data_IF_773116399524
#
_entry.id   IF_773116399524
#
_cell.length_a   1.000
_cell.length_b   1.000
_cell.length_c   1.000
_cell.angle_alpha   90.00
_cell.angle_beta   90.00
_cell.angle_gamma   90.00
#
_symmetry.space_group_name_H-M   'P 1'
#
loop_
_entity.id
_entity.type
_entity.pdbx_description
1 polymer ?
#
# COMPACT_ATOMS: atom_id res chain seq x y z
N UNK A 1 -2.20 22.55 -20.36
CA UNK A 1 -2.85 21.04 -19.29
C UNK A 1 -4.14 20.85 -19.75
N UNK A 2 -4.40 19.77 -19.59
CA UNK A 2 -5.88 19.12 -19.48
C UNK A 2 -6.76 19.91 -18.55
N UNK A 3 -8.09 20.37 -18.69
CA UNK A 3 -8.48 21.06 -17.95
C UNK A 3 -8.58 20.44 -16.44
N UNK A 4 -7.92 20.85 -15.71
CA UNK A 4 -7.98 20.00 -14.10
C UNK A 4 -9.63 19.89 -13.61
N UNK A 5 -9.96 18.61 -13.33
CA UNK A 5 -11.23 18.16 -13.12
C UNK A 5 -12.17 18.53 -12.15
N UNK A 6 -11.35 19.01 -11.09
CA UNK A 6 -11.50 19.72 -9.43
C UNK A 6 -10.50 21.31 -9.73
N UNK A 7 -11.63 22.06 -9.24
CA UNK A 7 -10.86 23.35 -8.89
C UNK A 7 -9.08 23.13 -7.81
N UNK A 8 -8.95 23.40 -8.05
CA UNK A 8 -7.02 23.44 -6.83
C UNK A 8 -7.70 24.20 -5.23
N UNK A 9 -8.64 24.65 -5.00
CA UNK A 9 -9.42 24.57 -3.68
C UNK A 9 -10.60 23.55 -3.19
N UNK A 10 -10.47 22.62 -4.14
CA UNK A 10 -10.82 21.38 -3.56
C UNK A 10 -9.81 20.25 -3.09
N UNK A 11 -8.99 20.40 -3.90
CA UNK A 11 -7.56 19.47 -4.06
C UNK A 11 -6.86 19.77 -2.72
N UNK A 12 -6.75 20.79 -2.17
CA UNK A 12 -6.38 21.33 -0.66
C UNK A 12 -7.56 21.49 0.11
N UNK A 13 -8.83 21.67 0.43
CA UNK A 13 -9.84 21.17 1.04
C UNK A 13 -9.50 19.50 1.57
N UNK A 14 -9.71 18.96 0.21
CA UNK A 14 -9.41 17.48 1.01
C UNK A 14 -8.44 17.21 1.40
N UNK A 15 -7.46 17.56 1.00
CA UNK A 15 -5.53 17.14 1.59
C UNK A 15 -5.78 17.49 3.06
N UNK A 16 -6.45 19.25 3.40
CA UNK A 16 -6.00 19.69 4.44
C UNK A 16 -7.67 19.34 5.05
N UNK A 17 -8.38 19.45 5.02
CA UNK A 17 -9.86 19.16 5.78
C UNK A 17 -9.89 17.65 6.19
N UNK A 18 -10.11 16.98 4.99
CA UNK A 18 -9.81 15.05 5.46
C UNK A 18 -8.55 14.66 5.93
N UNK A 19 -7.40 15.59 5.76
CA UNK A 19 -6.14 14.71 7.19
C UNK A 19 -6.25 15.67 8.36
N UNK A 20 -6.90 16.82 8.41
CA UNK A 20 -6.84 17.39 9.63
C UNK A 20 -8.27 16.67 10.46
N UNK A 21 -9.15 16.20 10.12
CA UNK A 21 -10.47 15.47 10.68
C UNK A 21 -10.16 14.14 11.04
N UNK A 22 -9.02 13.24 10.35
CA UNK A 22 -8.83 11.96 10.24
C UNK A 22 -7.92 11.93 11.53
N UNK A 23 -6.60 13.22 11.68
CA UNK A 23 -5.96 13.07 12.90
C UNK A 23 -6.23 13.68 13.99
N UNK A 24 -7.38 14.74 14.32
CA UNK A 24 -8.16 14.91 15.58
C UNK A 24 -9.10 13.50 15.63
N UNK A 25 -9.65 12.39 14.68
CA UNK A 25 -10.64 11.76 15.19
C UNK A 25 -9.38 10.55 15.66
N UNK A 26 -8.49 10.27 15.32
CA UNK A 26 -7.24 9.17 15.34
C UNK A 26 -6.81 10.30 16.96
N UNK A 27 -6.38 11.18 17.40
CA UNK A 27 -6.14 12.03 18.24
C UNK A 27 -7.11 11.35 19.41
N UNK A 28 -8.08 11.76 19.14
CA UNK A 28 -9.37 11.57 20.36
C UNK A 28 -9.17 9.97 20.29
N UNK A 29 -9.35 9.02 19.65
CA UNK A 29 -9.63 7.79 19.76
C UNK A 29 -7.65 7.77 20.81
N UNK A 30 -6.87 7.91 20.09
CA UNK A 30 -6.18 7.91 21.16
C UNK A 30 -5.63 8.25 22.95
N UNK A 31 -6.64 9.35 22.84
CA UNK A 31 -6.98 9.72 24.78
C UNK A 31 -8.14 8.85 24.59
N UNK A 32 -9.32 8.47 24.41
CA UNK A 32 -9.91 7.19 24.68
C UNK A 32 -9.21 5.78 25.68
N UNK A 33 -8.33 5.13 24.43
CA UNK A 33 -7.47 4.33 25.00
C UNK A 33 -6.84 4.43 26.09
N UNK A 34 -5.86 5.55 26.02
CA UNK A 34 -5.53 6.14 27.69
C UNK A 34 -6.30 5.64 28.39
N UNK A 35 -7.47 6.51 28.70
CA UNK A 35 -8.46 6.65 29.23
C UNK A 35 -9.27 5.20 30.12
N UNK A 36 -9.52 4.53 28.95
CA UNK A 36 -10.74 3.43 29.73
C UNK A 36 -9.97 1.93 29.00
N UNK A 37 -8.47 1.57 28.47
CA UNK A 37 -7.78 0.55 28.47
C UNK A 37 -6.70 0.88 29.08
N UNK A 38 -6.05 1.91 29.44
CA UNK A 38 -5.12 2.28 30.40
C UNK A 38 -3.51 1.97 29.55
N UNK A 39 -4.10 2.62 28.38
CA UNK A 39 -3.05 2.47 27.38
C UNK A 39 -2.13 3.90 27.41
N UNK A 40 -1.93 3.87 28.43
CA UNK A 40 -0.55 5.67 28.50
C UNK A 40 0.43 5.00 27.60
N UNK A 41 0.76 5.93 26.96
CA UNK A 41 1.95 6.04 25.82
C UNK A 41 3.53 6.57 26.90
N UNK A 42 3.91 5.23 27.00
CA UNK A 42 5.18 5.02 27.42
C UNK A 42 6.13 4.54 26.25
N UNK A 43 7.45 4.82 26.20
CA UNK A 43 8.04 3.99 25.44
C UNK A 43 8.22 2.88 24.68
N UNK A 44 7.30 1.57 25.46
CA UNK A 44 6.78 0.47 24.94
C UNK A 44 5.71 0.39 24.20
N UNK A 45 4.96 1.36 24.82
CA UNK A 45 3.47 1.58 23.99
C UNK A 45 3.65 2.01 22.70
N UNK A 46 4.57 2.85 22.82
CA UNK A 46 4.72 3.91 21.60
C UNK A 46 5.27 3.42 20.05
N UNK A 47 6.19 2.31 20.72
CA UNK A 47 7.28 1.49 20.35
C UNK A 47 6.73 0.19 19.19
N UNK A 48 6.02 -0.61 20.18
CA UNK A 48 5.84 -2.20 20.37
C UNK A 48 4.50 -1.95 20.57
N UNK A 49 3.19 -1.13 20.81
CA UNK A 49 2.40 -1.84 21.30
C UNK A 49 2.39 -2.26 22.39
N UNK A 50 3.36 -2.62 22.95
CA UNK A 50 3.71 -3.71 24.53
C UNK A 50 3.41 -5.52 23.76
N UNK A 51 3.44 -5.74 22.42
CA UNK A 51 3.61 -6.56 21.46
C UNK A 51 1.77 -6.94 21.76
N UNK A 52 0.75 -6.22 22.05
CA UNK A 52 -0.74 -6.87 22.19
C UNK A 52 -1.24 -6.97 21.06
N UNK A 53 -0.79 -6.46 19.81
CA UNK A 53 -1.80 -6.53 18.44
C UNK A 53 -2.19 -7.67 17.81
N UNK A 54 -3.59 -8.48 18.18
CA UNK A 54 -4.30 -9.45 17.25
C UNK A 54 -4.25 -9.71 15.87
N UNK A 55 -4.98 -10.68 15.67
CA UNK A 55 -4.62 -11.09 14.07
C UNK A 55 -5.24 -10.26 13.05
N UNK A 56 -6.59 -9.78 13.77
CA UNK A 56 -7.88 -8.80 12.38
C UNK A 56 -6.66 -7.51 12.31
N UNK A 57 -6.03 -6.57 13.51
CA UNK A 57 -5.32 -5.70 12.95
C UNK A 57 -4.13 -5.50 12.72
N UNK A 58 -3.40 -6.94 12.84
CA UNK A 58 -2.48 -7.29 11.94
C UNK A 58 -2.40 -7.49 10.01
N UNK A 59 -3.52 -7.99 9.89
CA UNK A 59 -4.15 -8.43 8.76
C UNK A 59 -4.87 -6.53 8.24
N UNK A 60 -5.20 -5.84 8.85
CA UNK A 60 -5.53 -4.75 8.13
C UNK A 60 -4.10 -3.86 8.11
N UNK A 61 -3.79 -4.02 9.44
CA UNK A 61 -1.98 -3.03 9.33
C UNK A 61 -1.37 -3.54 8.04
N UNK A 62 -1.21 -4.87 7.24
CA UNK A 62 -0.43 -5.30 6.19
C UNK A 62 -1.25 -5.31 4.91
N UNK A 63 -2.73 -4.78 4.92
CA UNK A 63 -3.32 -4.92 3.82
C UNK A 63 -2.80 -2.95 3.38
N UNK A 64 -3.15 -2.12 4.75
CA UNK A 64 -3.01 -0.91 4.59
C UNK A 64 -1.45 -0.49 3.97
N UNK A 65 -0.66 -1.16 4.82
CA UNK A 65 1.07 -0.89 4.31
C UNK A 65 1.55 -1.11 3.11
N UNK A 66 0.56 -1.89 2.01
CA UNK A 66 0.82 -1.96 0.68
C UNK A 66 0.44 -1.67 0.02
N UNK A 67 -0.91 -1.20 0.49
CA UNK A 67 -1.78 -0.06 -0.70
C UNK A 67 -1.65 1.36 -0.57
N UNK A 68 -0.56 1.26 -1.55
CA UNK A 68 -0.14 2.88 -1.81
C UNK A 68 -0.66 3.73 -3.04
N UNK A 69 -0.85 4.55 -3.38
CA UNK A 69 -1.82 5.54 -4.33
C UNK A 69 -0.68 4.91 -5.47
N UNK A 70 0.36 4.60 -6.22
CA UNK A 70 1.28 3.51 -7.14
C UNK A 70 0.47 2.56 -7.05
N UNK A 71 -0.05 2.08 -6.06
CA UNK A 71 -0.66 0.36 -6.60
C UNK A 71 -1.80 0.86 -7.15
N UNK A 72 -2.29 1.28 -6.64
CA UNK A 72 -4.13 1.68 -7.37
C UNK A 72 -3.77 1.83 -8.83
N UNK A 73 -3.11 3.03 -9.16
CA UNK A 73 -2.82 3.88 -10.52
C UNK A 73 -2.03 2.64 -11.08
N UNK A 74 -0.76 2.11 -10.78
CA UNK A 74 -0.26 1.34 -11.65
C UNK A 74 -0.74 0.22 -12.12
N UNK A 75 -1.20 -0.81 -10.97
CA UNK A 75 -2.42 -1.87 -11.03
C UNK A 75 -3.11 -1.74 -12.71
N UNK A 76 -4.36 -0.44 -12.37
CA UNK A 76 -4.91 -0.51 -13.03
C UNK A 76 -4.39 0.13 -14.90
N UNK A 77 -3.12 0.82 -14.78
CA UNK A 77 -2.92 0.86 -16.00
C UNK A 77 -1.92 -0.26 -16.63
N UNK A 78 -1.14 -1.25 -15.75
CA UNK A 78 -1.00 -2.01 -16.11
C UNK A 78 -2.78 -3.06 -16.74
N UNK A 79 -3.62 -2.92 -16.06
CA UNK A 79 -4.74 -3.48 -16.52
C UNK A 79 -4.88 -3.18 -18.01
N UNK A 80 -5.29 -1.70 -18.31
CA UNK A 80 -5.33 -0.82 -19.32
C UNK A 80 -4.63 -1.21 -20.51
N UNK A 81 -3.45 -1.61 -20.02
CA UNK A 81 -2.31 -1.70 -20.90
C UNK A 81 -2.22 -3.35 -21.64
N UNK A 82 -2.57 -4.72 -20.63
CA UNK A 82 -2.04 -6.06 -20.82
C UNK A 82 -3.73 -6.49 -20.82
N UNK A 83 -4.82 -6.10 -20.20
CA UNK A 83 -5.58 -6.78 -19.92
C UNK A 83 -5.79 -7.35 -18.15
N UNK A 84 -6.80 -8.32 -18.04
CA UNK A 84 -7.23 -9.22 -17.16
C UNK A 84 -5.67 -9.83 -16.30
N UNK A 85 -4.69 -9.77 -17.20
CA UNK A 85 -3.76 -10.71 -16.74
C UNK A 85 -2.48 -10.04 -15.91
N UNK A 86 -2.84 -7.95 -16.70
CA UNK A 86 -1.82 -7.40 -15.90
C UNK A 86 -2.15 -7.38 -14.48
N UNK A 87 -3.49 -7.03 -14.16
CA UNK A 87 -4.22 -6.83 -13.52
C UNK A 87 -3.75 -8.26 -12.10
N UNK A 88 -4.05 -9.30 -12.50
CA UNK A 88 -3.50 -10.27 -11.94
C UNK A 88 -2.13 -10.92 -11.32
N UNK A 89 -1.14 -10.79 -12.28
CA UNK A 89 -0.07 -10.79 -11.96
C UNK A 89 0.64 -9.52 -11.40
N UNK A 90 -0.11 -8.69 -11.35
CA UNK A 90 0.07 -7.23 -10.55
C UNK A 90 0.01 -7.58 -8.69
N UNK A 91 -1.05 -8.48 -8.60
CA UNK A 91 -1.50 -8.63 -7.29
C UNK A 91 -0.98 -9.67 -6.58
N UNK A 92 -1.12 -11.04 -7.69
CA UNK A 92 0.00 -12.06 -7.21
C UNK A 92 1.04 -12.10 -6.96
N UNK A 93 1.49 -10.90 -7.92
CA UNK A 93 3.38 -10.26 -7.72
C UNK A 93 3.74 -10.03 -6.91
N UNK A 94 3.00 -9.27 -6.22
CA UNK A 94 3.41 -8.08 -4.71
C UNK A 94 2.84 -8.97 -3.53
N UNK A 95 1.55 -10.00 -3.66
CA UNK A 95 1.03 -10.57 -2.65
C UNK A 95 2.42 -12.31 -2.61
N UNK A 96 3.06 -12.58 -3.43
CA UNK A 96 4.45 -13.50 -2.74
C UNK A 96 5.23 -12.68 -2.06
N UNK A 97 5.62 -11.29 -2.04
CA UNK A 97 6.28 -10.65 -0.85
C UNK A 97 5.88 -10.39 0.11
N UNK A 98 4.51 -10.43 0.32
CA UNK A 98 3.80 -10.65 1.39
C UNK A 98 4.11 -11.52 2.34
N UNK A 99 3.82 -12.85 1.79
CA UNK A 99 3.65 -14.01 2.12
C UNK A 99 5.48 -14.44 2.39
N UNK A 100 6.20 -14.21 1.87
CA UNK A 100 7.90 -14.42 1.61
C UNK A 100 8.15 -13.15 3.25
N UNK A 101 7.71 -12.17 3.21
CA UNK A 101 7.90 -11.89 4.77
C UNK A 101 7.09 -11.82 5.54
N UNK A 102 6.12 -12.52 5.56
CA UNK A 102 5.64 -13.79 6.69
C UNK A 102 6.24 -14.47 7.41
N UNK A 103 6.89 -15.21 6.59
CA UNK A 103 7.98 -15.82 7.35
C UNK A 103 9.09 -15.57 7.96
N UNK A 104 9.40 -14.57 7.32
CA UNK A 104 10.66 -13.70 8.20
C UNK A 104 10.08 -12.72 9.22
N UNK A 105 8.58 -12.72 9.10
CA UNK A 105 8.01 -12.00 10.44
C UNK A 105 7.92 -13.31 11.46
N UNK A 106 7.63 -14.21 11.47
CA UNK A 106 7.07 -15.27 12.34
C UNK A 106 8.05 -15.67 13.04
N UNK A 107 9.56 -16.00 11.94
CA UNK A 107 11.08 -16.15 12.48
C UNK A 107 11.14 -15.35 12.96
N UNK A 108 11.27 -13.85 12.98
CA UNK A 108 11.56 -12.71 14.31
C UNK A 108 10.92 -12.79 15.59
N UNK A 109 9.49 -13.43 15.53
CA UNK A 109 8.62 -13.40 16.73
C UNK A 109 9.51 -14.59 17.54
N UNK A 110 9.79 -15.83 16.70
CA UNK A 110 10.24 -17.17 17.26
C UNK A 110 11.46 -16.75 18.15
N UNK A 111 12.13 -16.28 17.77
CA UNK A 111 13.75 -16.29 18.05
C UNK A 111 13.84 -14.98 19.07
N UNK A 112 12.99 -13.72 18.55
CA UNK A 112 13.24 -12.57 19.58
C UNK A 112 12.02 -12.17 19.41
N UNK A 113 10.96 -12.62 20.49
CA UNK A 113 9.70 -11.84 20.83
C UNK A 113 9.76 -10.63 21.22
N UNK A 114 10.65 -10.32 22.15
CA UNK A 114 10.46 -8.96 22.94
C UNK A 114 11.11 -7.86 22.43
N UNK A 115 12.23 -8.19 20.72
CA UNK A 115 12.69 -7.09 20.42
C UNK A 115 11.93 -6.11 20.22
N UNK A 116 12.69 -5.22 20.38
CA UNK A 116 12.13 -3.47 20.18
C UNK A 116 11.87 -2.65 18.62
N UNK A 117 13.46 -3.49 17.84
CA UNK A 117 13.48 -3.36 16.48
C UNK A 117 13.97 -4.11 16.07
N UNK A 118 13.93 -3.98 15.10
CA UNK A 118 14.30 -5.14 13.69
C UNK A 118 16.15 -5.13 13.95
N UNK A 119 16.36 -3.82 13.78
CA UNK A 119 17.87 -3.88 13.95
C UNK A 119 18.87 -3.99 15.57
N UNK A 120 18.20 -4.22 16.22
CA UNK A 120 18.89 -5.37 17.32
C UNK A 120 18.53 -6.60 17.21
N UNK A 121 17.95 -7.00 16.12
CA UNK A 121 18.09 -8.61 15.77
C UNK A 121 19.42 -8.71 14.53
N UNK A 122 19.74 -7.53 13.92
CA UNK A 122 20.67 -7.50 13.21
C UNK A 122 21.97 -7.59 13.88
N UNK A 123 22.49 -6.66 15.09
CA UNK A 123 23.76 -6.59 16.08
C UNK A 123 23.40 -7.62 16.40
N UNK A 124 22.53 -8.83 16.79
CA UNK A 124 22.67 -10.24 17.74
C UNK A 124 23.47 -10.66 16.41
N UNK A 125 22.86 -11.26 15.25
CA UNK A 125 22.73 -11.96 13.90
C UNK A 125 24.53 -12.13 13.91
N UNK A 126 24.73 -11.03 13.29
CA UNK A 126 25.96 -10.20 12.90
C UNK A 126 27.30 -10.20 13.41
N UNK A 127 27.05 -10.03 14.79
CA UNK A 127 27.79 -10.26 16.64
C UNK A 127 28.42 -11.47 16.10
N UNK A 128 29.28 -11.67 16.26
CA UNK A 128 30.09 -13.40 16.94
C UNK A 128 29.54 -13.94 18.08
N UNK A 129 28.96 -15.61 18.10
CA UNK A 129 28.72 -16.45 18.65
C UNK A 129 28.88 -16.03 20.05
N UNK A 130 28.29 -15.87 21.06
CA UNK A 130 28.50 -16.42 22.20
C UNK A 130 28.18 -18.05 22.03
N UNK A 131 28.85 -18.67 22.37
CA UNK A 131 28.68 -20.41 22.26
C UNK A 131 27.69 -20.55 23.61
N UNK A 132 27.03 -21.35 23.35
CA UNK A 132 25.84 -21.59 24.72
C UNK A 132 26.59 -21.90 26.12
N UNK A 133 27.64 -22.53 25.81
CA UNK A 133 28.29 -23.03 27.18
C UNK A 133 29.36 -21.72 28.00
N UNK A 134 29.03 -20.39 27.00
CA UNK A 134 29.52 -19.72 27.91
C UNK A 134 28.32 -18.52 28.92
N UNK A 135 27.46 -18.87 28.59
CA UNK A 135 26.17 -18.35 29.90
C UNK A 135 26.28 -18.49 30.73
N UNK A 136 26.80 -20.03 31.66
CA UNK A 136 27.05 -19.88 33.22
C UNK A 136 27.93 -19.40 33.71
N UNK A 137 29.04 -18.89 32.96
CA UNK A 137 30.22 -18.42 33.30
C UNK A 137 30.32 -16.79 33.76
N UNK A 138 29.40 -16.12 32.86
CA UNK A 138 29.78 -14.64 32.30
C UNK A 138 28.07 -14.09 33.14
N UNK A 139 28.48 -14.44 34.59
CA UNK A 139 27.20 -13.08 34.98
C UNK A 139 28.29 -11.99 35.33
N UNK A 140 27.90 -10.89 34.72
CA UNK A 140 27.75 -9.11 34.34
C UNK A 140 28.99 -8.69 33.68
N UNK A 141 28.87 -7.84 33.29
CA UNK A 141 30.07 -6.44 33.58
C UNK A 141 30.95 -6.60 32.05
N UNK A 142 30.77 -5.94 31.40
CA UNK A 142 32.28 -5.57 30.39
C UNK A 142 31.86 -6.12 29.04
N UNK A 143 30.90 -6.56 27.78
CA UNK A 143 30.45 -7.11 26.62
C UNK A 143 31.37 -5.46 26.05
N UNK A 144 32.13 -5.31 25.71
CA UNK A 144 32.68 -4.49 24.89
C UNK A 144 32.22 -4.79 23.28
N UNK A 145 31.23 -3.75 22.70
CA UNK A 145 30.62 -3.88 21.64
C UNK A 145 32.16 -4.78 20.80
N UNK A 146 31.63 -5.79 19.82
CA UNK A 146 32.37 -6.75 18.98
C UNK A 146 32.26 -5.85 17.87
N UNK A 147 33.46 -5.29 17.19
CA UNK A 147 33.46 -4.74 15.92
C UNK A 147 32.89 -4.99 15.03
N UNK A 148 32.76 -6.66 14.40
CA UNK A 148 31.75 -6.98 13.22
C UNK A 148 30.33 -6.80 14.03
N UNK A 149 29.14 -7.10 14.92
CA UNK A 149 28.43 -6.98 15.00
C UNK A 149 27.71 -5.46 15.19
N UNK A 150 28.50 -4.58 15.76
CA UNK A 150 28.73 -3.16 15.48
C UNK A 150 28.76 -2.73 14.44
N UNK A 151 29.86 -3.22 12.89
CA UNK A 151 29.82 -2.90 12.10
C UNK A 151 28.01 -3.15 10.89
N UNK A 152 27.63 -4.24 11.56
CA UNK A 152 26.46 -4.84 10.76
C UNK A 152 25.57 -4.28 11.10
N UNK A 153 25.66 -3.60 12.42
CA UNK A 153 24.02 -2.85 12.93
C UNK A 153 24.40 -1.73 12.28
N UNK A 154 25.32 -0.80 12.41
CA UNK A 154 25.19 0.72 11.67
C UNK A 154 25.03 0.83 9.84
N UNK A 155 25.62 -0.33 9.31
CA UNK A 155 25.59 -0.65 7.94
C UNK A 155 23.89 -0.76 7.83
N UNK A 156 23.27 -1.75 8.83
CA UNK A 156 21.45 -1.87 8.13
C UNK A 156 20.89 -0.91 9.08
N UNK A 157 21.64 -0.08 9.89
CA UNK A 157 20.75 1.48 9.89
C UNK A 157 21.03 2.52 8.88
N UNK A 158 22.09 2.22 8.47
CA UNK A 158 22.52 3.41 7.55
C UNK A 158 21.38 3.02 6.13
N UNK A 159 21.99 1.72 5.60
CA UNK A 159 21.18 1.23 4.68
C UNK A 159 19.18 1.48 4.68
N UNK A 160 19.05 0.62 5.51
CA UNK A 160 17.41 0.83 6.36
C UNK A 160 16.75 2.38 6.61
N UNK A 161 17.64 3.60 6.82
CA UNK A 161 17.55 4.55 7.19
C UNK A 161 17.06 5.74 5.53
N UNK A 162 18.41 5.26 4.51
CA UNK A 162 18.08 5.87 3.11
C UNK A 162 17.23 4.76 2.25
N UNK A 163 16.72 3.60 3.25
CA UNK A 163 15.26 2.67 2.36
C UNK A 163 14.26 3.77 2.52
N UNK A 164 14.32 4.57 3.57
CA UNK A 164 12.79 4.50 4.24
C UNK A 164 12.56 6.16 4.11
N UNK A 165 13.83 6.84 3.61
CA UNK A 165 13.67 8.27 3.33
C UNK A 165 13.03 7.85 1.96
N UNK A 166 13.99 7.23 0.66
CA UNK A 166 13.43 7.03 -1.00
C UNK A 166 12.06 6.74 -0.47
N UNK A 167 11.17 5.67 0.20
CA UNK A 167 10.04 5.03 0.31
C UNK A 167 9.16 6.09 0.84
N UNK A 168 9.36 7.13 1.56
CA UNK A 168 9.12 8.25 1.89
C UNK A 168 8.64 9.60 1.10
N UNK A 169 9.41 9.88 0.46
CA UNK A 169 9.77 10.44 -1.30
C UNK A 169 8.94 9.87 -2.17
N UNK A 170 8.79 8.85 -2.06
CA UNK A 170 8.27 7.71 -3.44
C UNK A 170 6.69 8.08 -2.95
N UNK A 171 6.59 7.59 -1.83
CA UNK A 171 4.64 7.86 -1.51
C UNK A 171 4.45 9.17 -1.52
N UNK A 172 5.09 10.40 -0.98
CA UNK A 172 4.87 11.87 -0.82
C UNK A 172 4.78 12.34 -2.60
N UNK A 173 5.53 12.63 -3.13
CA UNK A 173 5.79 12.68 -4.74
C UNK A 173 4.58 11.66 -5.21
N UNK A 174 4.79 10.39 -5.59
CA UNK A 174 3.60 10.22 -6.26
C UNK A 174 1.66 10.66 -6.10
N UNK A 175 1.59 10.50 -4.75
CA UNK A 175 0.27 10.95 -3.78
C UNK A 175 0.13 12.75 -4.26
N UNK A 176 1.24 13.04 -4.41
CA UNK A 176 0.96 14.81 -4.78
C UNK A 176 0.86 14.59 -6.43
N UNK A 177 1.64 14.01 -6.96
CA UNK A 177 1.02 13.82 -8.12
C UNK A 177 -1.03 13.64 -9.01
N UNK A 178 -0.95 12.66 -8.27
CA UNK A 178 -2.84 12.67 -8.51
C UNK A 178 -3.36 13.89 -8.03
N UNK A 179 -3.12 14.19 -6.80
CA UNK A 179 -3.78 15.59 -6.45
C UNK A 179 -3.44 16.43 -7.84
N UNK A 180 -2.39 17.14 -8.07
CA UNK A 180 -2.27 17.73 -9.28
C UNK A 180 -2.53 17.19 -10.69
N UNK A 181 -2.66 16.05 -11.24
CA UNK A 181 -3.28 15.73 -12.09
C UNK A 181 -5.33 16.23 -12.35
N UNK A 182 -5.46 15.65 -11.19
CA UNK A 182 -6.91 15.89 -11.04
C UNK A 182 -7.37 17.24 -10.31
N UNK A 183 -6.60 18.13 -10.26
CA UNK A 183 -6.95 19.15 -9.31
C UNK A 183 -6.16 20.76 -9.75
N UNK A 184 -5.05 20.64 -10.33
CA UNK A 184 -3.90 21.30 -10.66
C UNK A 184 -3.15 22.23 -9.60
N UNK A 185 -3.35 21.33 -8.14
CA UNK A 185 -2.89 22.01 -7.65
C UNK A 185 -1.20 21.97 -7.18
N UNK A 186 -0.53 22.64 -6.84
CA UNK A 186 1.44 22.56 -6.89
C UNK A 186 1.29 20.75 -6.07
N UNK A 187 2.17 20.16 -7.09
CA UNK A 187 2.66 18.95 -6.55
C UNK A 187 3.90 19.41 -4.99
N UNK A 188 4.33 20.13 -4.95
CA UNK A 188 5.12 21.39 -3.73
C UNK A 188 4.26 20.91 -2.44
N UNK A 189 3.53 21.67 -2.62
CA UNK A 189 2.38 21.88 -1.31
C UNK A 189 1.76 20.92 -0.92
N UNK A 190 1.64 19.98 -2.05
CA UNK A 190 0.96 18.04 -2.07
C UNK A 190 2.13 17.41 -1.05
N UNK A 191 3.54 17.80 -1.35
CA UNK A 191 3.98 16.74 -0.65
C UNK A 191 4.76 17.39 0.96
N UNK A 192 4.50 18.76 1.18
CA UNK A 192 4.40 19.30 2.48
C UNK A 192 3.07 19.08 3.32
N UNK A 193 2.09 18.87 2.82
CA UNK A 193 1.03 18.93 3.17
C UNK A 193 0.11 18.20 3.58
N UNK A 194 0.33 16.63 2.64
CA UNK A 194 0.31 15.38 2.84
C UNK A 194 0.79 14.54 4.45
N UNK A 195 1.73 14.69 4.81
CA UNK A 195 1.97 14.17 6.16
C UNK A 195 1.39 14.84 7.20
N UNK A 196 1.40 16.39 7.08
CA UNK A 196 1.06 16.87 8.32
C UNK A 196 0.01 16.20 9.46
N UNK A 197 -0.85 15.40 8.75
CA UNK A 197 -2.31 14.79 9.82
C UNK A 197 -1.29 13.92 10.36
N UNK A 198 -0.98 13.28 9.09
CA UNK A 198 -0.10 11.56 9.76
C UNK A 198 0.75 11.83 10.64
N UNK A 199 1.83 13.00 10.47
CA UNK A 199 2.62 13.31 11.44
C UNK A 199 2.13 13.43 12.83
N UNK A 200 0.75 14.30 13.32
CA UNK A 200 0.67 14.99 14.57
C UNK A 200 -0.42 13.37 14.82
N UNK A 201 -1.09 12.42 14.44
CA UNK A 201 -1.73 10.94 15.35
C UNK A 201 -0.54 10.44 15.30
N UNK A 202 0.87 10.05 14.63
CA UNK A 202 2.03 9.50 15.03
C UNK A 202 2.69 9.63 15.93
N UNK A 203 2.67 10.94 16.26
CA UNK A 203 3.58 11.93 17.45
C UNK A 203 2.67 11.44 18.80
N UNK A 204 1.68 11.54 18.61
CA UNK A 204 0.65 11.65 19.35
C UNK A 204 -0.49 10.02 20.53
N UNK A 205 -0.04 9.29 19.15
CA UNK A 205 -0.61 8.03 19.45
C UNK A 205 0.13 6.64 19.36
N UNK A 206 1.86 6.61 18.93
CA UNK A 206 2.79 5.99 18.91
C UNK A 206 1.97 5.12 17.62
N UNK A 207 2.89 3.85 17.49
CA UNK A 207 2.50 2.70 16.73
C UNK A 207 0.64 1.99 16.38
N UNK A 208 0.68 2.08 18.04
CA UNK A 208 -0.98 1.01 18.24
C UNK A 208 -2.07 2.00 17.41
N UNK A 209 -1.82 3.52 17.72
CA UNK A 209 -2.72 4.39 16.71
C UNK A 209 -2.31 4.48 15.43
N UNK A 210 -1.46 4.46 14.72
CA UNK A 210 -1.05 4.09 13.30
C UNK A 210 -1.56 2.97 12.74
N UNK A 211 -1.68 1.74 13.63
CA UNK A 211 -2.80 0.18 13.35
C UNK A 211 -3.58 0.66 13.04
N UNK A 212 -4.50 1.73 13.84
CA UNK A 212 -5.83 1.76 14.49
C UNK A 212 -6.71 2.54 12.96
N UNK A 213 -5.60 3.59 12.67
CA UNK A 213 -5.68 4.23 11.49
C UNK A 213 -5.57 3.63 10.25
N UNK A 214 -4.19 2.40 10.08
CA UNK A 214 -4.26 1.45 9.10
C UNK A 214 -6.09 0.63 8.80
N UNK A 215 -6.53 0.83 10.21
CA UNK A 215 -7.94 -0.44 9.75
C UNK A 215 -8.87 0.75 9.19
N UNK A 216 -8.60 1.94 9.54
CA UNK A 216 -9.69 2.28 9.13
C UNK A 216 -10.47 3.00 7.65
N UNK A 217 -8.63 3.34 7.36
CA UNK A 217 -8.35 3.48 6.25
C UNK A 217 -8.56 2.21 5.07
N UNK A 218 -8.02 1.09 5.65
CA UNK A 218 -9.01 -0.31 4.50
C UNK A 218 -10.02 -0.71 4.44
N UNK A 219 -11.12 -0.51 5.89
CA UNK A 219 -12.44 -0.35 5.75
C UNK A 219 -12.94 0.77 4.62
N UNK A 220 -12.42 1.94 4.52
CA UNK A 220 -12.91 3.06 3.56
C UNK A 220 -12.71 2.36 2.04
N UNK A 221 -10.98 2.14 2.09
CA UNK A 221 -10.66 1.41 0.56
C UNK A 221 -11.33 0.51 0.07
N UNK A 222 -11.96 -0.72 0.94
CA UNK A 222 -12.89 -1.95 0.63
C UNK A 222 -14.46 -1.34 0.45
N UNK A 223 -14.82 -0.41 1.32
CA UNK A 223 -16.09 0.06 0.47
C UNK A 223 -15.81 0.66 -0.37
N UNK A 224 -15.04 1.77 -0.96
CA UNK A 224 -15.11 2.09 -2.33
C UNK A 224 -14.41 1.49 -3.29
N UNK A 225 -13.74 0.19 -3.10
CA UNK A 225 -13.84 -0.69 -4.27
C UNK A 225 -15.39 -1.66 -4.76
N UNK A 226 -15.78 -1.52 -3.07
CA UNK A 226 -17.26 -2.90 -3.75
C UNK A 226 -17.97 -1.02 -4.69
N UNK A 227 -18.16 -0.50 -3.80
CA UNK A 227 -18.82 0.86 -4.85
C UNK A 227 -18.46 0.82 -6.20
N UNK A 228 -17.32 0.93 -6.38
CA UNK A 228 -16.39 0.88 -7.74
C UNK A 228 -17.00 -0.21 -8.54
N UNK A 229 -16.94 -1.22 -8.29
CA UNK A 229 -18.02 -2.36 -8.74
C UNK A 229 -19.10 -2.41 -9.35
N UNK A 230 -20.15 -1.54 -8.25
CA UNK A 230 -21.53 -1.58 -8.73
C UNK A 230 -21.39 -0.63 -9.81
N UNK A 231 -20.87 0.98 -9.33
CA UNK A 231 -20.52 1.93 -10.27
C UNK A 231 -20.69 1.18 -11.65
N UNK A 232 -19.40 0.10 -11.91
CA UNK A 232 -18.93 -0.12 -13.64
C UNK A 232 -20.04 -1.28 -13.96
N UNK A 233 -20.17 -2.12 -12.98
CA UNK A 233 -20.89 -3.25 -13.43
C UNK A 233 -22.63 -3.53 -13.03
N UNK A 234 -22.87 -2.64 -12.65
CA UNK A 234 -24.38 -2.61 -12.52
C UNK A 234 -25.40 -1.39 -12.73
N UNK A 235 -24.46 -0.23 -12.27
CA UNK A 235 -25.68 0.93 -12.35
C UNK A 235 -24.69 2.17 -13.32
N UNK A 236 -24.02 2.34 -14.00
CA UNK A 236 -23.78 3.27 -15.05
C UNK A 236 -24.04 2.94 -16.22
N UNK A 237 -24.72 4.16 -16.86
CA UNK A 237 -25.52 4.39 -17.82
C UNK A 237 -24.94 3.91 -19.20
N UNK A 238 -23.62 4.07 -19.07
CA UNK A 238 -22.46 3.99 -20.02
C UNK A 238 -21.97 2.35 -20.11
N UNK A 239 -21.90 1.52 -18.87
CA UNK A 239 -21.26 -0.06 -19.02
C UNK A 239 -22.65 -0.60 -18.29
N UNK A 240 -22.57 -0.39 -16.96
CA UNK A 240 -24.01 -0.74 -16.70
C UNK A 240 -24.03 -2.31 -15.92
N UNK A 241 -23.54 -3.16 -17.00
CA UNK A 241 -23.21 -4.66 -16.97
C UNK A 241 -22.13 -5.27 -17.40
N UNK A 242 -21.56 -6.47 -16.69
CA UNK A 242 -20.49 -7.20 -17.27
C UNK A 242 -20.26 -7.67 -18.70
N UNK A 243 -21.31 -7.87 -19.24
CA UNK A 243 -21.83 -8.63 -20.62
C UNK A 243 -21.62 -6.72 -21.21
N UNK A 244 -21.95 -6.03 -21.24
CA UNK A 244 -21.72 -4.53 -22.18
C UNK A 244 -20.03 -4.74 -22.04
N UNK A 245 -19.04 -4.56 -21.11
CA UNK A 245 -17.95 -4.31 -21.07
C UNK A 245 -17.45 -5.20 -21.40
N UNK A 246 -17.54 -6.83 -21.45
CA UNK A 246 -16.98 -7.97 -21.92
C UNK A 246 -16.92 -7.55 -23.81
N UNK A 247 -18.29 -6.98 -24.36
CA UNK A 247 -18.90 -6.82 -25.60
C UNK A 247 -17.43 -5.68 -25.84
N UNK A 248 -17.65 -4.84 -25.26
CA UNK A 248 -16.15 -3.63 -25.79
C UNK A 248 -14.92 -3.95 -26.09
N UNK A 249 -14.67 -4.92 -24.44
CA UNK A 249 -13.44 -5.43 -24.87
C UNK A 249 -12.80 -5.86 -25.62
N UNK A 250 -14.14 -6.75 -26.19
CA UNK A 250 -13.74 -7.83 -27.14
C UNK A 250 -13.77 -6.82 -28.52
N UNK A 251 -14.69 -5.74 -28.68
CA UNK A 251 -14.23 -5.17 -29.87
C UNK A 251 -13.33 -3.86 -30.12
N UNK A 252 -12.84 -3.64 -28.77
CA UNK A 252 -11.06 -3.05 -28.83
C UNK A 252 -10.22 -3.60 -28.67
N UNK A 253 -10.35 -4.93 -28.31
CA UNK A 253 -9.30 -5.74 -28.77
C UNK A 253 -9.22 -5.65 -30.60
N UNK A 254 -10.09 -5.71 -31.68
CA UNK A 254 -10.22 -5.53 -32.58
C UNK A 254 -9.48 -4.61 -34.09
N UNK A 255 -9.99 -3.34 -33.09
CA UNK A 255 -9.26 -1.93 -33.16
C UNK A 255 -7.74 -1.93 -32.91
N UNK A 256 -7.48 -2.12 -31.10
CA UNK A 256 -6.14 -2.08 -30.84
C UNK A 256 -5.74 -3.26 -30.31
N UNK A 257 -5.12 -4.42 -31.12
CA UNK A 257 -4.88 -5.59 -29.73
C UNK A 257 -3.78 -5.53 -29.29
N UNK A 258 -4.06 -6.08 -28.34
CA UNK A 258 -2.65 -6.28 -27.42
C UNK A 258 -1.00 -7.21 -28.06
N UNK A 259 -0.48 -6.59 -28.11
CA UNK A 259 0.86 -7.06 -28.77
C UNK A 259 1.26 -8.10 -27.65
N UNK A 260 1.91 -9.25 -28.13
CA UNK A 260 2.18 -10.54 -26.93
C UNK A 260 1.13 -11.18 -25.97
N UNK A 261 -0.52 -10.77 -26.34
CA UNK A 261 -1.75 -11.60 -25.30
C UNK A 261 -2.41 -12.42 -26.55
N UNK A 262 -2.25 -13.27 -26.24
CA UNK A 262 -3.38 -14.68 -27.29
C UNK A 262 -4.56 -13.90 -27.86
N UNK A 263 -4.68 -14.13 -28.98
CA UNK A 263 -5.51 -13.30 -29.77
C UNK A 263 -5.71 -11.63 -30.02
N UNK A 264 -4.93 -10.96 -29.27
CA UNK A 264 -4.62 -9.71 -29.03
C UNK A 264 -5.24 -8.89 -27.83
N UNK A 265 -6.16 -10.32 -26.79
CA UNK A 265 -7.57 -9.83 -26.26
C UNK A 265 -6.87 -9.21 -24.79
N UNK A 266 -7.68 -8.65 -24.36
CA UNK A 266 -7.81 -8.10 -22.83
C UNK A 266 -8.13 -9.08 -21.90
N UNK A 267 -9.02 -10.32 -22.19
CA UNK A 267 -9.17 -11.03 -21.42
C UNK A 267 -8.69 -12.16 -21.41
N UNK A 268 -7.61 -12.51 -22.35
CA UNK A 268 -6.64 -13.87 -21.69
C UNK A 268 -5.89 -13.46 -20.73
N UNK A 269 -6.01 -14.81 -19.92
CA UNK A 269 -4.30 -14.81 -19.38
C UNK A 269 -3.48 -14.97 -19.66
N UNK A 270 -3.08 -15.52 -20.91
CA UNK A 270 -1.88 -15.93 -22.17
C UNK A 270 -1.58 -14.14 -22.50
N UNK A 271 -0.74 -13.75 -21.07
CA UNK A 271 0.14 -11.93 -21.66
C UNK A 271 1.15 -12.24 -21.17
N UNK A 272 2.30 -12.17 -22.39
CA UNK A 272 4.07 -12.24 -22.05
C UNK A 272 4.40 -11.16 -21.20
N UNK A 273 3.68 -10.10 -21.63
CA UNK A 273 4.44 -8.63 -20.45
C UNK A 273 3.46 -9.11 -19.58
N UNK A 274 2.31 -9.25 -19.51
CA UNK A 274 1.67 -9.75 -17.90
C UNK A 274 2.60 -10.54 -16.86
N UNK A 275 2.78 -11.93 -17.18
CA UNK A 275 3.90 -12.56 -16.72
C UNK A 275 5.08 -11.85 -16.19
N UNK A 276 5.98 -11.61 -17.36
CA UNK A 276 6.93 -11.33 -17.05
C UNK A 276 7.20 -9.85 -16.06
N UNK A 277 5.94 -8.84 -15.95
CA UNK A 277 6.32 -7.74 -14.94
C UNK A 277 5.68 -8.75 -14.04
N UNK A 278 4.39 -9.61 -13.72
CA UNK A 278 4.66 -10.22 -12.16
C UNK A 278 6.33 -10.87 -11.96
N UNK A 279 6.59 -11.79 -12.96
CA UNK A 279 8.27 -12.10 -12.41
C UNK A 279 9.48 -10.80 -12.16
N UNK A 280 8.59 -9.67 -12.68
CA UNK A 280 9.58 -8.99 -11.88
C UNK A 280 9.73 -8.46 -10.48
N UNK A 281 8.20 -8.38 -10.02
CA UNK A 281 7.48 -8.40 -8.67
C UNK A 281 7.56 -9.24 -7.87
N UNK A 282 8.19 -10.35 -8.06
CA UNK A 282 8.56 -11.94 -7.28
C UNK A 282 9.98 -11.13 -7.09
N UNK A 283 10.96 -10.92 -8.12
CA UNK A 283 12.38 -11.04 -7.83
C UNK A 283 12.69 -9.73 -6.82
N UNK A 284 11.92 -8.70 -6.93
CA UNK A 284 11.76 -6.83 -5.83
C UNK A 284 11.30 -7.65 -4.50
N UNK A 285 11.08 -8.97 -4.46
CA UNK A 285 10.70 -9.15 -2.32
C UNK A 285 12.01 -9.03 -1.81
N UNK A 286 13.29 -8.90 -2.20
CA UNK A 286 14.40 -8.97 -1.31
C UNK A 286 14.02 -7.21 -0.77
N UNK A 287 13.58 -6.28 -1.17
CA UNK A 287 13.55 -5.42 -0.88
C UNK A 287 12.99 -5.30 0.64
N UNK A 288 11.36 -6.03 0.63
CA UNK A 288 10.86 -5.82 1.94
C UNK A 288 11.67 -6.61 2.85
N UNK A 289 12.92 -7.38 2.96
CA UNK A 289 13.25 -7.78 3.78
C UNK A 289 14.19 -7.23 4.54
N UNK A 290 14.26 -5.90 4.46
CA UNK A 290 15.08 -4.73 4.90
C UNK A 290 14.31 -3.30 5.44
N UNK A 291 13.08 -3.42 4.96
CA UNK A 291 12.22 -2.35 5.37
C UNK A 291 11.57 -2.88 7.13
N UNK A 292 12.37 -2.07 7.73
CA UNK A 292 12.11 -1.38 9.44
C UNK A 292 10.50 -1.69 9.77
N UNK A 293 10.13 -0.85 8.83
CA UNK A 293 8.11 -0.37 8.73
C UNK A 293 7.98 -1.50 9.02
N UNK A 294 7.73 -2.85 8.19
CA UNK A 294 7.33 -3.88 8.00
C UNK A 294 7.55 -4.77 9.31
N UNK A 295 9.10 -4.88 9.36
CA UNK A 295 9.64 -5.97 10.96
C UNK A 295 8.91 -4.71 12.31
N UNK A 296 8.68 -3.89 12.11
CA UNK A 296 8.01 -2.58 13.51
C UNK A 296 6.63 -3.28 13.32
N UNK A 297 5.63 -3.45 12.41
CA UNK A 297 4.27 -3.65 12.70
C UNK A 297 4.45 -5.50 13.11
N UNK A 298 5.25 -6.03 12.35
CA UNK A 298 5.41 -7.61 12.79
C UNK A 298 5.62 -7.62 14.19
N UNK A 299 6.65 -6.81 15.11
CA UNK A 299 6.53 -6.71 16.10
C UNK A 299 5.81 -6.34 16.85
N UNK A 300 4.56 -5.49 16.97
CA UNK A 300 3.58 -5.08 17.66
C UNK A 300 2.68 -6.10 17.93
N UNK A 301 2.70 -6.89 16.56
CA UNK A 301 1.67 -8.41 17.00
C UNK A 301 2.03 -9.48 18.07
N UNK A 302 1.38 -9.56 18.94
CA UNK A 302 1.70 -10.97 19.62
C UNK A 302 2.06 -12.43 18.60
N UNK A 303 3.26 -13.27 19.27
CA UNK A 303 3.82 -14.20 18.21
C UNK A 303 1.89 -15.32 17.70
N UNK A 304 1.41 -15.48 18.34
CA UNK A 304 0.40 -16.59 17.93
C UNK A 304 -0.56 -15.57 16.83
N UNK A 305 -0.56 -14.39 17.27
CA UNK A 305 -1.72 -14.15 16.04
C UNK A 305 -0.78 -13.44 14.95
N UNK A 306 0.77 -13.50 14.70
CA UNK A 306 1.47 -13.03 13.65
C UNK A 306 1.29 -13.56 12.16
N UNK A 307 1.59 -14.65 12.41
CA UNK A 307 1.26 -15.48 11.03
C UNK A 307 0.45 -15.64 10.34
N UNK A 308 -1.20 -15.94 11.14
CA UNK A 308 -2.38 -15.96 10.52
C UNK A 308 -2.82 -14.16 10.43
N UNK A 309 -2.20 -13.56 10.95
CA UNK A 309 -2.20 -12.65 10.52
C UNK A 309 -2.13 -11.68 8.74
N UNK A 310 -0.77 -12.26 9.12
CA UNK A 310 -0.22 -11.76 7.52
C UNK A 310 -0.47 -12.63 6.45
N UNK A 311 -1.08 -14.01 6.91
CA UNK A 311 -1.84 -14.69 5.88
C UNK A 311 -3.09 -13.99 4.94
N UNK A 312 -3.98 -13.87 6.54
CA UNK A 312 -5.01 -13.33 6.17
C UNK A 312 -4.91 -11.69 5.59
N UNK A 313 -3.94 -10.91 5.79
CA UNK A 313 -3.79 -9.93 5.43
C UNK A 313 -3.21 -9.66 3.86
N UNK A 314 -2.29 -10.57 3.29
CA UNK A 314 -1.88 -10.50 2.32
C UNK A 314 -2.80 -11.51 1.28
N UNK A 315 -3.76 -12.27 1.42
CA UNK A 315 -4.99 -12.69 0.73
C UNK A 315 -5.98 -11.72 0.45
N UNK A 316 -5.82 -10.86 1.59
CA UNK A 316 -7.14 -9.94 1.40
C UNK A 316 -6.97 -8.78 0.91
N UNK A 317 -5.09 -8.07 0.75
CA UNK A 317 -4.53 -7.51 -0.32
C UNK A 317 -4.87 -7.52 -1.47
N UNK A 318 -4.63 -8.56 -1.71
CA UNK A 318 -4.78 -8.93 -3.33
C UNK A 318 -5.79 -8.77 -3.95
N UNK A 319 -6.89 -8.67 -3.29
CA UNK A 319 -8.57 -8.29 -3.95
C UNK A 319 -8.38 -6.51 -4.23
N UNK A 320 -7.87 -6.15 -3.72
CA UNK A 320 -7.49 -4.52 -3.61
C UNK A 320 -6.92 -4.29 -4.71
N UNK A 321 -5.70 -4.13 -5.67
CA UNK A 321 -5.75 -3.67 -6.89
C UNK A 321 -6.32 -4.76 -8.11
N UNK A 322 -6.13 -6.05 -7.70
CA UNK A 322 -6.89 -6.56 -8.64
C UNK A 322 -8.52 -6.64 -9.13
N UNK A 323 -9.41 -5.95 -7.84
CA UNK A 323 -10.35 -5.56 -7.95
C UNK A 323 -10.69 -4.45 -8.66
N UNK A 324 -9.64 -3.38 -8.60
CA UNK A 324 -9.78 -1.96 -8.51
C UNK A 324 -9.24 -1.47 -10.32
N UNK A 325 -8.56 -2.73 -10.48
CA UNK A 325 -7.90 -2.46 -11.63
C UNK A 325 -8.43 -3.28 -12.84
N UNK A 326 -9.61 -4.31 -12.40
CA UNK A 326 -10.00 -5.23 -13.39
C UNK A 326 -11.78 -4.35 -13.36
N UNK A 327 -11.58 -3.35 -12.51
CA UNK A 327 -12.82 -2.45 -12.24
C UNK A 327 -12.97 -1.27 -13.38
N UNK A 328 -11.83 -0.66 -12.65
CA UNK A 328 -11.42 0.73 -13.45
C UNK A 328 -10.62 1.02 -14.86
N UNK A 329 -9.72 0.03 -14.73
CA UNK A 329 -8.34 -0.67 -15.98
C UNK A 329 -9.49 -1.20 -17.29
N UNK A 330 -10.07 -1.94 -16.80
CA UNK A 330 -10.95 -2.56 -18.13
C UNK A 330 -12.16 -1.53 -18.26
N UNK A 331 -12.60 -0.64 -17.78
CA UNK A 331 -13.46 0.21 -17.89
C UNK A 331 -12.83 1.18 -18.81
N UNK A 332 -11.80 1.91 -18.16
CA UNK A 332 -11.11 2.77 -19.00
C UNK A 332 -11.08 2.23 -20.56
N UNK A 333 -10.82 0.81 -20.80
CA UNK A 333 -10.52 0.26 -22.12
C UNK A 333 -12.18 -0.07 -22.91
N UNK A 334 -12.93 -0.21 -22.12
CA UNK A 334 -14.09 -0.57 -22.73
C UNK A 334 -15.08 0.64 -23.29
N UNK A 335 -14.69 1.82 -22.36
CA UNK A 335 -14.79 2.88 -23.11
C UNK A 335 -13.85 3.94 -23.75
N UNK A 336 -12.97 3.45 -24.43
CA UNK A 336 -12.24 4.38 -25.41
C UNK A 336 -12.80 4.63 -27.13
N UNK A 337 -12.81 5.51 -27.39
CA UNK A 337 -13.28 6.20 -28.23
C UNK A 337 -14.87 6.60 -27.62
N UNK A 338 -15.52 6.61 -26.85
CA UNK A 338 -16.78 7.18 -26.10
C UNK A 338 -16.19 9.01 -26.09
N UNK A 339 -17.40 9.45 -26.09
CA UNK A 339 -17.39 11.04 -26.10
C UNK A 339 -17.27 11.28 -24.49
N UNK A 340 -17.52 10.89 -23.41
CA UNK A 340 -17.62 10.69 -21.70
C UNK A 340 -15.60 10.35 -21.14
N UNK A 341 -15.14 9.34 -22.47
CA UNK A 341 -13.79 9.35 -21.86
C UNK A 341 -12.91 10.02 -22.29
N UNK A 342 -11.47 10.07 -21.91
CA UNK A 342 -10.39 10.87 -22.30
C UNK A 342 -9.42 9.49 -23.12
N UNK A 343 -9.12 10.31 -24.10
CA UNK A 343 -8.09 9.87 -25.01
C UNK A 343 -6.87 9.64 -24.51
N UNK A 344 -6.46 8.30 -23.37
CA UNK A 344 -5.79 8.29 -23.15
C UNK A 344 -3.79 8.33 -23.72
N UNK A 345 -3.02 9.16 -23.96
CA UNK A 345 -1.99 8.88 -24.07
C UNK A 345 -0.51 8.21 -23.68
N UNK A 346 -0.08 8.21 -24.03
CA UNK A 346 1.57 7.59 -23.20
C UNK A 346 1.92 8.70 -22.01
N UNK A 347 1.45 10.11 -22.41
CA UNK A 347 1.89 10.51 -20.75
C UNK A 347 0.77 9.68 -19.78
N UNK A 348 -0.17 10.09 -20.03
CA UNK A 348 -1.07 9.57 -19.36
C UNK A 348 -1.33 8.01 -18.45
N UNK A 349 -0.32 7.59 -19.75
CA UNK A 349 -0.17 5.73 -19.16
C UNK A 349 1.16 5.95 -18.45
N UNK A 350 2.35 6.82 -18.25
CA UNK A 350 3.16 7.21 -17.55
C UNK A 350 2.76 7.64 -16.28
N UNK A 351 1.83 7.96 -16.28
CA UNK A 351 1.61 8.94 -14.91
C UNK A 351 0.44 8.19 -13.89
N UNK A 352 -0.51 6.99 -14.79
CA UNK A 352 -1.19 6.31 -14.12
C UNK A 352 -2.40 6.40 -14.02
N UNK A 353 -2.92 7.60 -15.07
CA UNK A 353 -4.23 8.21 -15.23
C UNK A 353 -5.64 7.18 -15.98
N UNK A 354 -5.63 6.01 -16.16
CA UNK A 354 -6.06 5.03 -16.63
C UNK A 354 -7.46 5.19 -15.45
N UNK A 355 -7.13 4.86 -14.53
CA UNK A 355 -8.22 5.00 -13.77
C UNK A 355 -9.13 5.94 -13.42
N UNK A 356 -8.55 7.24 -12.94
CA UNK A 356 -8.71 8.73 -12.64
C UNK A 356 -9.75 9.00 -13.71
N UNK A 357 -9.41 8.68 -15.40
CA UNK A 357 -10.17 9.16 -15.99
C UNK A 357 -11.65 8.25 -16.59
N UNK A 358 -11.28 6.90 -16.23
CA UNK A 358 -12.44 6.07 -15.94
C UNK A 358 -13.33 6.39 -14.72
N UNK A 359 -12.93 6.65 -13.62
CA UNK A 359 -13.86 6.93 -12.61
C UNK A 359 -14.41 8.48 -13.15
N UNK A 360 -13.85 9.37 -13.86
CA UNK A 360 -14.15 10.42 -14.20
C UNK A 360 -15.73 10.29 -15.20
N UNK A 361 -15.28 9.54 -16.41
CA UNK A 361 -16.29 9.37 -17.65
C UNK A 361 -17.29 8.79 -16.51
N UNK A 362 -17.06 8.29 -15.94
CA UNK A 362 -18.75 7.01 -15.16
C UNK A 362 -19.38 8.09 -13.97
N UNK A 363 -18.65 8.77 -13.58
CA UNK A 363 -19.52 9.82 -12.55
C UNK A 363 -18.72 10.89 -12.23
N UNK A 364 -18.85 11.37 -13.28
CA UNK A 364 -18.31 12.87 -13.15
C UNK A 364 -17.67 13.52 -12.31
N UNK A 365 -17.28 14.73 -11.95
CA UNK A 365 -16.23 14.99 -10.50
C UNK A 365 -16.56 14.24 -9.19
N UNK A 366 -17.91 14.05 -9.10
CA UNK A 366 -17.92 12.81 -7.96
C UNK A 366 -16.09 11.60 -8.65
N UNK A 367 -16.01 10.77 -9.57
CA UNK A 367 -15.11 10.21 -9.55
C UNK A 367 -14.04 10.57 -9.53
N UNK A 368 -13.28 12.23 -9.65
CA UNK A 368 -12.41 12.67 -9.45
C UNK A 368 -11.91 12.68 -7.57
N UNK A 369 -13.26 12.86 -6.91
CA UNK A 369 -13.41 12.80 -5.53
C UNK A 369 -13.01 10.81 -4.87
N UNK A 370 -13.67 10.51 -5.59
CA UNK A 370 -13.72 8.97 -5.28
C UNK A 370 -12.42 8.62 -5.76
N UNK A 371 -11.55 8.96 -6.77
CA UNK A 371 -10.17 8.65 -6.60
C UNK A 371 -9.20 9.24 -5.59
N UNK A 372 -9.44 10.64 -5.61
CA UNK A 372 -8.62 11.05 -4.57
C UNK A 372 -8.63 10.67 -2.36
N UNK A 373 -9.92 10.06 -2.93
CA UNK A 373 -10.43 9.76 -1.09
C UNK A 373 -9.91 8.58 -1.28
N UNK A 374 -9.75 7.16 -2.34
CA UNK A 374 -9.15 6.15 -2.18
C UNK A 374 -7.22 6.43 -2.29
#
# INVERSE_FOLDING_TARGET
>A
MPDAILSQGAGYGILIGFGALFALAMWWLSVQLARFRNEVQGSEMFMTAKHSVKTGLVASAVVSSWTIAATLLTSSTWCYQYGVSGAYFYGAGATVQIFIFAVAAIELKRRAPAAHTFLELARIRYGEKIDACDVVSKKSANLNPTFQGTAGHIVFIVYSTIYAIINCVNILVGGSAVFTALTGMSVIAGVWLLPVGVVIYTLTGGIKATILTDYSHTVIIYAMVLAGLFIVYTNSSLLGSPDIVYDRLRAAAKIAPVVGNEGGEYLTMASQDGVLLGVVFWCAVFGTTIDVQLFQKAITADPASTLPGYMIGGLSWFSIPFCLATTFGLAARAMQGMPEMHTITATDISQGLAMPYAAQALMGTGGAVFVLLM
#
